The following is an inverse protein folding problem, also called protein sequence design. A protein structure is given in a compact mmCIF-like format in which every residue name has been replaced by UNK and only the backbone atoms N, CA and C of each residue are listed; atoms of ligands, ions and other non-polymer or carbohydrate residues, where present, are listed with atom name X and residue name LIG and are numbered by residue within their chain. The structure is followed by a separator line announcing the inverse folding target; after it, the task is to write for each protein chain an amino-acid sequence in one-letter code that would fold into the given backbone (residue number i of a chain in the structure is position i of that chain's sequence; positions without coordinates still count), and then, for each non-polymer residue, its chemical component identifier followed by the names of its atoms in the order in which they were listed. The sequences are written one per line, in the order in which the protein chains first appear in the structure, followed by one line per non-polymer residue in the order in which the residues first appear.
data_IF_204929969056
#
_entry.id   IF_204929969056
#
_cell.length_a   1.000
_cell.length_b   1.000
_cell.length_c   1.000
_cell.angle_alpha   90.00
_cell.angle_beta   90.00
_cell.angle_gamma   90.00
#
_symmetry.space_group_name_H-M   'P 1'
#
loop_
_entity.id
_entity.type
_entity.pdbx_description
1 polymer ?
#
# COMPACT_ATOMS: atom_id res chain seq x y z
N UNK A 1 -29.67 -43.83 20.15
CA UNK A 1 -28.51 -42.51 20.29
C UNK A 1 -26.98 -43.32 20.39
N UNK A 2 -26.66 -44.34 20.34
CA UNK A 2 -25.30 -45.58 20.72
C UNK A 2 -24.79 -45.07 19.05
N UNK A 3 -25.52 -45.22 18.11
CA UNK A 3 -25.36 -45.27 16.35
C UNK A 3 -24.55 -44.20 16.10
N UNK A 4 -24.62 -42.80 16.44
CA UNK A 4 -23.80 -41.48 16.30
C UNK A 4 -22.57 -40.90 16.68
N UNK A 5 -22.31 -41.74 17.79
CA UNK A 5 -20.94 -41.89 18.13
C UNK A 5 -19.59 -42.54 17.73
N UNK A 6 -20.31 -43.78 17.29
CA UNK A 6 -19.46 -44.50 16.46
C UNK A 6 -19.23 -44.32 15.24
N UNK A 7 -19.66 -43.87 14.55
CA UNK A 7 -19.30 -43.12 13.12
C UNK A 7 -17.96 -41.86 13.19
N UNK A 8 -17.76 -41.38 14.52
CA UNK A 8 -16.98 -40.55 14.62
C UNK A 8 -15.37 -41.10 14.99
N UNK A 9 -15.52 -42.08 15.86
CA UNK A 9 -14.19 -42.49 16.36
C UNK A 9 -13.66 -44.03 16.08
N UNK A 10 -13.84 -44.21 14.35
CA UNK A 10 -13.21 -45.59 13.93
C UNK A 10 -13.63 -46.89 15.32
N UNK A 11 -14.71 -47.11 15.76
CA UNK A 11 -14.45 -48.72 16.78
C UNK A 11 -15.91 -48.91 17.01
N UNK A 12 -16.61 -50.14 17.08
CA UNK A 12 -17.57 -50.89 16.90
C UNK A 12 -17.69 -50.93 18.93
N UNK A 13 -16.89 -50.29 19.72
CA UNK A 13 -17.06 -50.76 21.09
C UNK A 13 -16.43 -48.82 21.62
N UNK A 14 -16.87 -48.34 22.24
CA UNK A 14 -16.48 -47.16 22.94
C UNK A 14 -14.95 -47.66 23.64
N UNK A 15 -14.23 -47.12 23.28
CA UNK A 15 -12.85 -46.96 24.15
C UNK A 15 -13.32 -47.16 25.76
N UNK A 16 -12.93 -47.66 26.57
CA UNK A 16 -13.34 -47.86 28.14
C UNK A 16 -12.64 -46.56 28.62
N UNK A 17 -11.72 -46.10 27.76
CA UNK A 17 -11.52 -44.79 27.95
C UNK A 17 -12.01 -43.34 28.02
N UNK A 18 -12.94 -43.32 26.73
CA UNK A 18 -14.26 -42.79 26.77
C UNK A 18 -15.19 -43.02 27.40
N UNK A 19 -15.31 -43.79 27.70
CA UNK A 19 -16.56 -44.06 29.11
C UNK A 19 -16.15 -43.54 30.49
N UNK A 20 -14.92 -43.21 30.75
CA UNK A 20 -14.79 -42.58 31.69
C UNK A 20 -14.65 -41.36 31.49
N UNK A 21 -14.01 -40.81 30.40
CA UNK A 21 -14.62 -39.17 30.27
C UNK A 21 -15.86 -38.91 30.42
N UNK A 22 -16.91 -39.62 30.07
CA UNK A 22 -18.14 -39.17 30.34
C UNK A 22 -18.64 -39.14 31.33
N UNK A 23 -18.14 -39.80 32.43
CA UNK A 23 -18.15 -39.66 33.60
C UNK A 23 -17.85 -38.51 34.46
N UNK A 24 -16.94 -37.79 34.16
CA UNK A 24 -16.51 -36.56 34.15
C UNK A 24 -17.19 -35.77 34.12
N UNK A 25 -17.80 -35.43 32.72
CA UNK A 25 -18.42 -34.06 32.46
C UNK A 25 -19.96 -33.89 33.38
N UNK A 26 -20.75 -34.81 33.90
CA UNK A 26 -21.45 -33.98 35.01
C UNK A 26 -20.77 -32.71 35.82
N UNK A 27 -19.77 -33.36 36.49
CA UNK A 27 -19.28 -32.64 37.74
C UNK A 27 -18.01 -31.48 37.10
N UNK A 28 -17.56 -31.62 35.47
CA UNK A 28 -17.12 -30.58 34.92
C UNK A 28 -18.40 -29.85 34.72
N UNK A 29 -19.78 -29.78 33.89
CA UNK A 29 -20.24 -29.00 33.73
C UNK A 29 -21.31 -28.30 34.91
N UNK A 30 -21.24 -29.07 35.98
CA UNK A 30 -21.41 -28.32 37.70
C UNK A 30 -20.77 -26.73 38.10
N UNK A 31 -19.12 -27.67 37.94
CA UNK A 31 -18.34 -26.72 38.38
C UNK A 31 -18.20 -25.60 37.28
N UNK A 32 -18.39 -25.90 35.86
CA UNK A 32 -18.33 -24.26 35.39
C UNK A 32 -19.60 -23.86 35.32
N UNK A 33 -20.65 -24.06 35.56
CA UNK A 33 -21.77 -23.56 35.58
C UNK A 33 -21.91 -22.73 36.91
N UNK A 34 -21.33 -23.36 37.63
CA UNK A 34 -21.18 -22.15 39.15
C UNK A 34 -20.01 -21.31 39.38
N UNK A 35 -19.25 -21.16 38.08
CA UNK A 35 -17.86 -21.16 38.55
C UNK A 35 -16.74 -20.76 39.05
N UNK A 36 -16.63 -22.09 39.76
CA UNK A 36 -15.87 -22.60 40.37
C UNK A 36 -14.45 -23.26 40.10
N UNK A 37 -14.79 -23.56 38.35
CA UNK A 37 -13.37 -23.88 37.73
C UNK A 37 -13.48 -23.34 35.92
N UNK A 38 -12.77 -23.16 35.44
CA UNK A 38 -12.80 -23.06 34.18
C UNK A 38 -12.31 -24.35 33.46
N UNK A 39 -13.14 -24.28 31.94
CA UNK A 39 -12.52 -25.87 31.35
C UNK A 39 -10.88 -26.36 31.44
N UNK A 40 -9.97 -25.23 31.41
CA UNK A 40 -8.61 -26.08 31.61
C UNK A 40 -8.18 -26.32 32.91
N UNK A 41 -8.88 -25.60 33.83
CA UNK A 41 -8.46 -26.26 35.05
C UNK A 41 -9.30 -27.54 35.26
N UNK A 42 -10.60 -27.69 34.96
CA UNK A 42 -11.51 -28.88 34.72
C UNK A 42 -10.59 -30.20 33.84
N UNK A 43 -10.15 -29.20 33.13
CA UNK A 43 -8.85 -31.19 32.14
C UNK A 43 -7.86 -31.22 33.03
N UNK A 44 -7.01 -30.13 33.54
CA UNK A 44 -5.73 -30.08 34.27
C UNK A 44 -6.42 -31.72 35.23
N UNK A 45 -7.34 -31.46 36.38
CA UNK A 45 -8.02 -32.38 37.20
C UNK A 45 -8.21 -33.75 37.02
N UNK A 46 -8.80 -33.52 35.46
CA UNK A 46 -8.63 -34.87 34.76
C UNK A 46 -7.90 -35.32 34.39
N UNK A 47 -6.71 -34.98 34.10
CA UNK A 47 -5.60 -35.59 33.70
C UNK A 47 -4.72 -36.06 34.71
N UNK A 48 -4.81 -35.54 35.76
CA UNK A 48 -4.43 -35.71 37.60
C UNK A 48 -4.63 -37.07 37.54
N UNK A 49 -5.96 -37.18 37.71
CA UNK A 49 -6.67 -39.11 37.83
C UNK A 49 -6.54 -39.67 37.14
N UNK A 50 -6.22 -39.23 35.23
CA UNK A 50 -6.06 -40.04 34.61
C UNK A 50 -5.36 -39.53 33.68
N UNK A 51 -3.80 -40.26 33.43
CA UNK A 51 -2.36 -39.45 33.45
C UNK A 51 -2.37 -40.02 31.55
N UNK A 52 -3.46 -41.06 31.58
CA UNK A 52 -3.71 -41.85 29.94
C UNK A 52 -4.91 -41.08 29.55
N UNK A 53 -5.38 -40.05 30.19
CA UNK A 53 -6.54 -39.05 29.49
C UNK A 53 -6.43 -38.82 28.45
N UNK A 54 -7.51 -37.78 27.45
CA UNK A 54 -7.44 -37.24 26.21
C UNK A 54 -6.67 -35.99 26.94
N UNK A 55 -6.40 -35.21 25.19
CA UNK A 55 -5.54 -34.39 25.43
C UNK A 55 -6.67 -33.29 25.63
N UNK A 56 -6.01 -32.09 25.58
CA UNK A 56 -6.99 -30.58 25.77
C UNK A 56 -7.66 -30.65 25.09
N UNK A 57 -7.61 -30.50 23.63
CA UNK A 57 -8.69 -30.68 22.10
C UNK A 57 -9.62 -31.27 22.12
N UNK A 58 -9.22 -32.84 22.26
CA UNK A 58 -10.33 -33.77 22.35
C UNK A 58 -11.03 -33.55 23.56
N UNK A 59 -10.55 -33.23 24.52
CA UNK A 59 -11.58 -33.30 26.16
C UNK A 59 -12.30 -32.11 25.81
N UNK A 60 -12.30 -30.54 25.16
CA UNK A 60 -12.92 -29.64 24.89
C UNK A 60 -14.32 -30.33 23.91
N UNK A 61 -13.79 -30.90 22.88
CA UNK A 61 -14.47 -31.17 21.92
C UNK A 61 -15.88 -32.45 22.43
N UNK A 62 -15.06 -33.45 23.37
CA UNK A 62 -16.20 -34.26 23.71
C UNK A 62 -17.13 -33.78 24.75
N UNK A 63 -16.50 -32.84 25.40
CA UNK A 63 -17.59 -32.16 26.43
C UNK A 63 -18.58 -31.48 25.63
N UNK A 64 -18.30 -30.60 24.53
CA UNK A 64 -18.89 -29.80 23.73
C UNK A 64 -20.54 -30.65 23.23
N UNK A 65 -19.80 -31.91 22.64
CA UNK A 65 -20.98 -33.07 22.36
C UNK A 65 -21.90 -33.61 22.93
N UNK A 66 -20.99 -33.95 24.28
CA UNK A 66 -22.01 -34.47 25.38
C UNK A 66 -22.89 -33.37 26.04
N UNK A 67 -22.53 -32.58 26.25
CA UNK A 67 -23.64 -31.24 26.32
C UNK A 67 -24.71 -30.82 25.79
N UNK A 68 -24.23 -31.03 24.26
CA UNK A 68 -25.13 -30.59 23.44
C UNK A 68 -26.46 -32.03 23.38
N UNK A 69 -25.96 -33.06 23.34
CA UNK A 69 -26.77 -34.36 23.67
C UNK A 69 -27.56 -34.75 24.76
N UNK A 70 -26.94 -34.25 25.55
CA UNK A 70 -28.08 -33.72 27.06
C UNK A 70 -28.68 -32.76 26.96
N UNK A 71 -28.71 -31.68 26.27
CA UNK A 71 -30.00 -30.56 25.87
C UNK A 71 -29.59 -29.38 26.89
N UNK A 72 -28.12 -29.71 27.35
CA UNK A 72 -27.48 -28.21 28.54
C UNK A 72 -27.19 -27.22 27.60
N UNK A 73 -27.65 -26.04 28.41
CA UNK A 73 -27.98 -24.89 27.47
C UNK A 73 -26.19 -24.55 27.30
N UNK A 74 -25.82 -24.11 26.25
CA UNK A 74 -24.41 -23.65 25.95
C UNK A 74 -23.58 -22.53 27.43
N UNK A 75 -22.72 -23.75 28.21
CA UNK A 75 -22.01 -22.54 29.10
C UNK A 75 -20.99 -22.15 28.36
N UNK A 76 -20.93 -20.49 28.45
CA UNK A 76 -20.15 -20.16 27.99
C UNK A 76 -18.79 -19.79 28.32
N UNK A 77 -17.76 -20.69 27.87
CA UNK A 77 -16.43 -20.89 28.29
C UNK A 77 -16.13 -19.18 28.47
N UNK A 78 -16.41 -18.28 29.04
CA UNK A 78 -16.05 -17.08 28.89
C UNK A 78 -15.06 -17.12 30.42
N UNK A 79 -13.82 -16.85 30.37
CA UNK A 79 -13.20 -16.01 31.35
C UNK A 79 -13.74 -14.46 31.69
N UNK A 80 -14.75 -14.11 30.95
CA UNK A 80 -15.27 -12.89 31.41
C UNK A 80 -16.65 -13.14 31.79
N UNK A 81 -17.22 -13.81 32.55
CA UNK A 81 -18.33 -14.15 32.97
C UNK A 81 -18.89 -13.62 34.29
N UNK A 82 -19.48 -13.02 35.18
CA UNK A 82 -19.93 -12.58 36.38
C UNK A 82 -20.95 -14.15 36.25
N UNK A 83 -20.15 -15.01 37.68
CA UNK A 83 -20.84 -16.32 37.73
C UNK A 83 -21.69 -15.99 39.13
N UNK A 84 -21.68 -15.30 39.93
CA UNK A 84 -22.36 -14.83 40.90
C UNK A 84 -22.33 -13.06 40.95
N UNK A 85 -23.64 -12.70 41.21
CA UNK A 85 -23.68 -11.22 41.73
C UNK A 85 -24.04 -11.70 43.54
N UNK A 86 -23.04 -10.79 43.84
CA UNK A 86 -23.57 -11.11 45.81
C UNK A 86 -24.86 -10.09 45.60
N UNK A 87 -25.70 -10.83 46.61
CA UNK A 87 -26.76 -9.84 47.09
C UNK A 87 -27.33 -8.83 47.41
N UNK A 88 -26.52 -8.26 48.23
CA UNK A 88 -25.67 -6.58 48.67
C UNK A 88 -25.94 -5.94 47.50
N UNK A 89 -25.10 -6.40 46.32
CA UNK A 89 -25.10 -5.33 45.54
C UNK A 89 -26.36 -5.29 43.80
N UNK A 90 -27.13 -6.21 44.03
CA UNK A 90 -28.20 -6.58 43.19
C UNK A 90 -28.92 -5.53 42.93
N UNK A 91 -29.32 -4.33 44.14
CA UNK A 91 -30.24 -3.43 44.72
C UNK A 91 -29.88 -2.07 43.78
N UNK A 92 -28.30 -1.94 44.03
CA UNK A 92 -27.74 -1.01 43.76
C UNK A 92 -27.44 -1.05 41.86
N UNK A 93 -26.99 -2.16 41.34
CA UNK A 93 -26.54 -2.57 39.60
C UNK A 93 -28.61 -2.48 39.28
N UNK A 94 -29.30 -2.46 39.33
CA UNK A 94 -31.00 -2.40 39.71
C UNK A 94 -31.23 -0.70 39.15
N UNK A 95 -30.95 -0.21 40.26
CA UNK A 95 -30.35 1.49 39.99
C UNK A 95 -30.11 1.81 38.80
N UNK A 96 -28.61 1.28 39.03
CA UNK A 96 -28.06 1.77 38.02
C UNK A 96 -28.44 1.57 36.55
N UNK A 97 -29.09 0.12 36.34
CA UNK A 97 -29.32 0.07 35.25
C UNK A 97 -30.83 1.20 34.92
N UNK A 98 -31.67 1.39 36.15
CA UNK A 98 -32.62 2.20 35.30
C UNK A 98 -32.04 3.90 35.32
N UNK A 99 -30.62 4.42 35.80
CA UNK A 99 -30.33 5.77 35.90
C UNK A 99 -30.26 6.43 35.04
N UNK A 100 -29.84 7.69 34.41
CA UNK A 100 -30.18 8.28 33.15
C UNK A 100 -28.18 8.69 32.87
N UNK A 101 -27.58 8.46 33.93
CA UNK A 101 -26.10 8.52 33.50
C UNK A 101 -26.04 7.08 33.05
N UNK A 102 -25.26 6.72 31.30
CA UNK A 102 -25.00 6.06 30.37
C UNK A 102 -24.04 5.38 30.67
N UNK A 103 -23.05 5.76 31.34
CA UNK A 103 -22.13 4.66 31.81
C UNK A 103 -22.37 3.98 33.04
N UNK A 104 -23.26 4.48 34.08
CA UNK A 104 -23.72 3.59 35.33
C UNK A 104 -24.84 2.58 34.62
N UNK A 105 -25.37 2.92 33.78
CA UNK A 105 -26.55 1.93 32.94
C UNK A 105 -25.78 1.32 31.89
N UNK A 106 -24.58 1.41 31.51
CA UNK A 106 -24.15 0.18 30.91
C UNK A 106 -23.39 -0.99 31.57
N UNK A 107 -22.55 0.08 32.79
CA UNK A 107 -21.91 -1.06 33.71
C UNK A 107 -22.82 -2.16 34.40
N UNK A 108 -24.16 -1.62 34.42
CA UNK A 108 -24.75 -2.15 35.15
C UNK A 108 -25.28 -3.38 34.34
N UNK A 109 -25.75 -3.03 32.97
CA UNK A 109 -26.08 -4.04 32.27
C UNK A 109 -25.36 -5.28 31.82
N UNK A 110 -23.83 -4.67 31.86
CA UNK A 110 -22.78 -5.47 31.59
C UNK A 110 -22.68 -6.45 32.70
N UNK A 111 -22.93 -6.20 33.50
CA UNK A 111 -22.67 -7.22 34.92
C UNK A 111 -23.97 -8.06 34.86
N UNK A 112 -25.64 -7.69 34.81
CA UNK A 112 -26.30 -8.13 35.22
C UNK A 112 -26.34 -8.99 34.18
N UNK A 113 -26.13 -8.99 32.78
CA UNK A 113 -26.38 -9.80 31.11
C UNK A 113 -25.13 -10.47 31.36
N UNK A 114 -24.43 -10.24 31.49
CA UNK A 114 -22.72 -11.20 32.13
C UNK A 114 -23.24 -12.43 32.66
N UNK A 115 -23.89 -12.29 33.78
CA UNK A 115 -24.48 -13.01 34.61
C UNK A 115 -25.54 -13.81 34.20
N UNK A 116 -26.27 -13.47 33.53
CA UNK A 116 -27.00 -14.29 32.28
C UNK A 116 -26.09 -15.37 31.54
N UNK A 117 -25.11 -14.80 31.18
CA UNK A 117 -24.49 -15.53 30.25
C UNK A 117 -24.42 -15.00 28.97
N UNK A 118 -24.60 -13.63 28.87
CA UNK A 118 -24.28 -12.77 27.55
C UNK A 118 -22.77 -12.48 27.12
N UNK A 119 -22.19 -13.43 26.02
CA UNK A 119 -20.27 -13.03 26.13
C UNK A 119 -20.51 -11.59 25.71
N UNK A 120 -19.07 -11.21 26.01
CA UNK A 120 -18.13 -9.82 25.91
C UNK A 120 -18.85 -8.79 24.44
N UNK A 121 -18.71 -9.90 23.70
CA UNK A 121 -18.54 -9.59 21.91
C UNK A 121 -20.64 -8.47 21.93
N UNK A 122 -21.12 -9.26 22.12
CA UNK A 122 -22.61 -9.26 22.51
C UNK A 122 -22.84 -8.31 23.23
N UNK A 123 -22.41 -8.09 24.48
CA UNK A 123 -22.40 -7.09 25.42
C UNK A 123 -22.03 -5.58 24.95
N UNK A 124 -20.75 -6.07 23.94
CA UNK A 124 -20.10 -4.80 23.36
C UNK A 124 -21.48 -4.16 22.39
N UNK A 125 -22.04 -4.66 21.70
CA UNK A 125 -22.75 -4.11 20.89
C UNK A 125 -24.10 -3.46 21.33
N UNK A 126 -24.78 -4.24 22.68
CA UNK A 126 -25.57 -3.83 23.42
C UNK A 126 -25.31 -2.11 24.12
N UNK A 127 -24.25 -2.65 24.69
CA UNK A 127 -23.93 -0.85 25.61
C UNK A 127 -22.69 0.27 24.73
N UNK A 128 -22.44 -0.18 23.38
CA UNK A 128 -21.78 0.68 22.86
C UNK A 128 -20.59 0.73 22.91
N UNK A 129 -19.68 0.07 23.65
CA UNK A 129 -18.46 0.00 24.21
C UNK A 129 -17.67 -0.71 23.81
N UNK A 130 -16.33 -0.83 23.69
CA UNK A 130 -15.26 -1.75 23.04
C UNK A 130 -15.47 -2.80 23.70
N UNK A 131 -15.21 -3.88 23.45
CA UNK A 131 -15.02 -5.35 23.79
C UNK A 131 -14.00 -5.35 24.99
N UNK A 132 -13.29 -4.30 24.96
CA UNK A 132 -12.14 -4.35 25.73
C UNK A 132 -12.38 -3.93 27.04
N UNK A 133 -13.29 -2.64 27.32
CA UNK A 133 -13.85 -2.09 28.04
C UNK A 133 -15.15 -2.71 28.59
N UNK A 134 -15.91 -3.74 27.80
CA UNK A 134 -16.74 -4.73 28.94
C UNK A 134 -16.27 -6.05 29.63
N UNK A 135 -14.69 -6.37 28.59
CA UNK A 135 -14.07 -7.42 29.43
C UNK A 135 -13.09 -6.61 30.80
N UNK A 136 -13.05 -5.07 30.97
CA UNK A 136 -12.53 -4.57 32.11
C UNK A 136 -13.80 -4.69 33.35
N UNK A 137 -14.68 -3.96 32.67
CA UNK A 137 -15.76 -3.65 33.59
C UNK A 137 -16.64 -5.17 34.41
N UNK A 138 -16.57 -6.52 33.82
CA UNK A 138 -16.62 -7.76 34.62
C UNK A 138 -15.62 -7.95 35.20
N UNK A 139 -13.85 -7.83 34.87
CA UNK A 139 -12.60 -7.87 35.62
C UNK A 139 -13.00 -6.72 36.79
N UNK A 140 -13.42 -5.97 37.02
CA UNK A 140 -13.08 -4.43 37.82
C UNK A 140 -14.41 -5.30 39.26
N UNK A 141 -15.62 -5.75 38.73
CA UNK A 141 -16.67 -6.25 39.33
C UNK A 141 -16.18 -7.55 39.94
N UNK A 142 -16.04 -8.81 39.34
CA UNK A 142 -14.85 -9.73 39.82
C UNK A 142 -13.98 -9.66 40.76
N UNK A 143 -13.14 -8.58 41.30
CA UNK A 143 -12.27 -8.27 41.82
C UNK A 143 -12.43 -7.43 43.10
N UNK A 144 -13.45 -6.61 42.85
CA UNK A 144 -13.20 -5.70 44.23
C UNK A 144 -15.20 -4.62 44.33
N UNK A 145 -15.98 -6.61 43.42
CA UNK A 145 -17.78 -6.45 43.30
C UNK A 145 -18.02 -4.23 43.25
N UNK A 146 -19.14 -3.90 43.75
CA UNK A 146 -19.93 -2.58 43.47
C UNK A 146 -19.02 -1.29 43.59
N UNK A 147 -18.03 -1.14 44.71
CA UNK A 147 -16.49 -0.63 44.77
C UNK A 147 -15.78 -0.04 43.84
N UNK A 148 -15.29 -1.17 43.20
CA UNK A 148 -14.41 -1.26 41.98
C UNK A 148 -15.18 -0.88 40.88
N UNK A 149 -16.66 -0.78 40.71
CA UNK A 149 -17.00 -0.38 39.73
C UNK A 149 -17.40 1.05 39.75
N UNK A 150 -17.67 1.53 40.95
CA UNK A 150 -18.24 3.02 41.47
C UNK A 150 -16.51 3.62 40.95
N UNK A 151 -15.64 3.06 40.96
CA UNK A 151 -14.65 3.65 41.01
C UNK A 151 -14.72 4.74 39.74
N UNK A 152 -14.87 5.87 39.76
CA UNK A 152 -14.90 7.30 38.65
C UNK A 152 -12.69 7.31 38.76
N UNK A 153 -12.08 6.74 37.51
CA UNK A 153 -10.99 6.96 37.17
C UNK A 153 -11.07 8.51 37.35
N UNK A 154 -11.00 9.25 37.82
CA UNK A 154 -10.61 10.97 37.63
C UNK A 154 -10.00 11.06 36.74
N UNK A 155 -9.81 10.97 35.35
CA UNK A 155 -8.69 12.12 34.63
C UNK A 155 -9.43 13.17 34.34
N UNK A 156 -10.05 13.97 36.02
CA UNK A 156 -10.01 15.26 35.63
C UNK A 156 -8.10 15.70 36.23
N UNK A 157 -7.62 16.22 34.88
CA UNK A 157 -6.52 16.77 34.51
C UNK A 157 -6.73 18.30 35.28
N UNK A 158 -6.53 18.78 36.11
CA UNK A 158 -6.34 20.17 37.10
C UNK A 158 -6.12 21.06 36.31
N UNK A 159 -6.62 22.37 36.33
CA UNK A 159 -6.39 23.25 35.47
C UNK A 159 -4.62 23.33 35.12
N UNK A 160 -3.99 23.64 35.95
CA UNK A 160 -2.47 23.38 36.01
C UNK A 160 -1.61 22.53 35.10
N UNK A 161 -2.48 21.80 35.36
CA UNK A 161 -2.05 20.04 34.49
C UNK A 161 -2.40 20.21 33.25
N UNK A 162 -3.21 20.76 32.72
CA UNK A 162 -3.33 21.24 31.22
C UNK A 162 -2.83 22.27 30.92
N UNK A 163 -2.68 23.86 31.87
CA UNK A 163 -1.58 24.71 31.34
C UNK A 163 -0.20 23.87 30.97
N UNK A 164 0.36 23.17 31.92
CA UNK A 164 1.55 22.44 31.94
C UNK A 164 1.97 21.39 30.33
N UNK A 165 0.71 21.00 30.34
CA UNK A 165 0.65 20.28 29.06
C UNK A 165 0.70 20.68 28.14
N UNK A 166 0.14 22.02 28.02
CA UNK A 166 -0.10 22.79 26.97
C UNK A 166 1.05 23.77 26.64
N UNK A 167 2.20 24.08 27.72
CA UNK A 167 3.59 24.61 27.72
C UNK A 167 4.49 23.71 26.90
N UNK A 168 4.41 22.28 27.80
CA UNK A 168 5.04 21.18 26.89
C UNK A 168 5.42 21.20 25.39
N UNK A 169 3.73 21.26 24.72
CA UNK A 169 3.17 21.03 23.54
C UNK A 169 3.79 21.92 22.67
N UNK A 170 3.41 23.33 23.11
CA UNK A 170 4.53 24.41 22.32
C UNK A 170 5.64 24.36 22.15
N UNK A 171 6.49 24.20 23.23
CA UNK A 171 7.59 23.68 23.57
C UNK A 171 8.35 23.50 22.58
N UNK A 172 7.91 21.67 22.21
CA UNK A 172 7.67 20.52 21.52
C UNK A 172 7.85 21.39 20.01
N UNK A 173 6.53 21.96 19.68
CA UNK A 173 6.21 22.70 18.13
C UNK A 173 7.58 23.50 18.33
N UNK A 174 8.14 24.57 18.83
CA UNK A 174 8.97 25.85 19.18
C UNK A 174 10.41 24.54 18.54
N UNK A 175 10.81 23.36 18.83
CA UNK A 175 11.99 22.71 18.19
C UNK A 175 11.58 22.35 17.07
N UNK A 176 10.49 22.08 16.16
CA UNK A 176 10.30 21.42 15.33
C UNK A 176 10.73 22.54 14.13
N UNK A 177 10.05 23.75 14.57
CA UNK A 177 10.40 24.82 13.41
C UNK A 177 11.93 25.25 13.32
N UNK A 178 12.98 24.63 14.00
CA UNK A 178 14.73 24.70 14.27
C UNK A 178 14.87 23.82 13.73
N UNK A 179 16.15 24.21 12.65
CA UNK A 179 16.88 22.48 12.92
C UNK A 179 17.39 21.65 13.71
N UNK A 180 17.86 20.31 13.52
CA UNK A 180 18.64 19.91 14.57
C UNK A 180 19.83 20.03 14.96
N UNK A 181 20.63 20.66 14.31
CA UNK A 181 22.15 21.15 14.41
C UNK A 181 21.79 22.44 14.99
N UNK A 182 21.19 23.35 15.34
CA UNK A 182 20.98 24.34 16.10
C UNK A 182 20.94 23.76 17.82
N UNK A 183 21.12 22.73 17.69
CA UNK A 183 20.77 22.05 19.40
C UNK A 183 22.03 21.19 19.14
N UNK A 184 22.88 21.03 18.94
CA UNK A 184 24.00 20.32 18.74
C UNK A 184 23.88 18.54 18.08
N UNK A 185 22.56 18.91 17.22
CA UNK A 185 22.12 17.51 17.22
C UNK A 185 23.17 17.39 15.67
N UNK A 186 23.67 16.43 15.15
CA UNK A 186 24.26 16.28 13.52
C UNK A 186 22.99 15.75 13.02
N UNK A 187 21.85 16.11 12.58
CA UNK A 187 20.94 15.28 11.34
C UNK A 187 20.39 16.73 11.16
N UNK A 188 20.08 16.11 9.89
CA UNK A 188 18.80 17.12 8.72
C UNK A 188 18.02 17.07 9.19
N UNK A 189 17.11 16.41 10.05
CA UNK A 189 15.53 15.80 10.19
C UNK A 189 15.92 15.59 11.60
N UNK A 190 14.45 15.86 12.35
CA UNK A 190 13.90 15.38 13.77
C UNK A 190 13.82 13.98 13.35
N UNK A 191 13.75 13.11 14.58
CA UNK A 191 13.10 12.24 14.89
C UNK A 191 12.39 12.46 16.23
N UNK A 192 11.56 11.24 17.03
CA UNK A 192 11.22 11.30 17.98
C UNK A 192 12.28 11.42 18.82
N UNK A 193 13.42 10.43 18.85
CA UNK A 193 14.89 10.14 19.84
C UNK A 193 15.38 11.73 20.55
N UNK A 194 15.22 12.30 18.78
CA UNK A 194 16.49 13.54 18.59
C UNK A 194 15.15 14.69 19.49
N UNK A 195 14.32 14.54 19.00
CA UNK A 195 13.45 15.70 19.74
C UNK A 195 13.77 15.29 21.40
N UNK A 196 13.38 13.80 22.17
CA UNK A 196 13.76 14.11 23.52
C UNK A 196 14.85 14.56 23.88
N UNK A 197 16.01 14.40 23.30
CA UNK A 197 17.37 14.87 23.16
C UNK A 197 17.28 16.23 23.45
N UNK A 198 16.42 17.05 22.80
CA UNK A 198 17.13 18.17 22.46
C UNK A 198 15.94 18.96 23.84
N UNK A 199 14.75 18.42 23.80
CA UNK A 199 13.68 19.26 24.92
C UNK A 199 14.49 18.94 26.56
N UNK A 200 15.04 17.48 26.47
CA UNK A 200 15.56 17.17 27.84
C UNK A 200 17.05 18.76 27.85
N UNK A 201 17.79 18.95 26.96
CA UNK A 201 18.62 19.52 27.22
C UNK A 201 18.59 20.82 27.09
N UNK A 202 17.52 21.14 26.41
CA UNK A 202 17.21 22.87 26.18
C UNK A 202 15.89 23.27 27.87
N UNK A 203 15.17 22.26 28.32
CA UNK A 203 14.34 22.34 29.17
C UNK A 203 14.56 21.80 30.82
N UNK A 204 15.39 20.95 30.67
CA UNK A 204 15.72 20.30 31.92
C UNK A 204 14.84 19.27 32.21
N UNK A 205 13.90 19.30 31.46
CA UNK A 205 12.75 18.43 31.99
C UNK A 205 12.66 16.55 31.18
N UNK A 206 12.58 15.95 31.56
CA UNK A 206 12.40 14.60 31.19
C UNK A 206 10.77 14.54 30.31
N UNK A 207 10.97 14.29 28.78
CA UNK A 207 9.50 13.59 28.19
C UNK A 207 9.60 12.31 27.49
N UNK A 208 8.78 11.53 27.82
CA UNK A 208 9.03 10.60 26.99
C UNK A 208 8.51 10.20 25.66
N UNK A 209 8.88 9.52 25.04
CA UNK A 209 8.57 9.62 23.39
C UNK A 209 7.30 9.49 23.20
N UNK A 210 6.77 8.55 23.58
CA UNK A 210 5.25 8.75 23.07
C UNK A 210 4.23 9.76 23.22
N UNK A 211 4.68 10.43 24.50
CA UNK A 211 4.28 12.02 24.50
C UNK A 211 5.27 12.87 23.85
N UNK A 212 5.38 12.84 23.16
CA UNK A 212 5.95 13.91 21.90
C UNK A 212 5.31 13.42 20.63
N UNK A 213 5.20 12.25 20.42
CA UNK A 213 4.42 11.13 19.47
C UNK A 213 3.12 11.40 19.55
N UNK A 214 2.44 12.07 20.91
CA UNK A 214 1.20 12.26 20.72
C UNK A 214 0.90 13.53 20.48
N UNK A 215 1.96 14.09 21.07
CA UNK A 215 1.74 15.93 21.08
C UNK A 215 1.88 15.99 19.55
N UNK A 216 2.89 15.74 18.92
CA UNK A 216 3.31 16.49 17.35
C UNK A 216 1.68 15.95 16.38
N UNK A 217 1.21 14.45 16.97
CA UNK A 217 0.12 14.86 16.23
C UNK A 217 -1.37 15.19 16.57
N UNK A 218 -1.38 15.37 18.05
CA UNK A 218 -2.32 16.25 17.97
C UNK A 218 -2.26 18.03 17.47
N UNK A 219 -1.00 18.48 16.70
CA UNK A 219 -0.58 19.58 16.27
C UNK A 219 -0.96 19.13 14.82
N UNK A 220 -1.06 17.98 14.34
CA UNK A 220 -1.22 17.24 12.64
C UNK A 220 0.16 17.27 12.31
N UNK A 221 1.29 16.99 12.60
CA UNK A 221 2.55 17.03 12.40
C UNK A 221 2.33 15.27 12.27
N UNK A 222 2.95 15.09 10.81
CA UNK A 222 3.24 13.32 10.43
C UNK A 222 4.38 13.15 9.56
N UNK A 223 5.45 12.32 10.02
CA UNK A 223 6.20 12.19 8.81
C UNK A 223 5.98 11.86 7.49
N UNK A 224 6.32 12.51 6.86
CA UNK A 224 6.08 12.56 5.33
C UNK A 224 7.18 12.20 4.33
N UNK A 225 6.89 11.65 3.42
CA UNK A 225 8.59 11.64 2.38
C UNK A 225 7.99 12.58 1.56
N UNK A 226 9.19 13.55 1.50
CA UNK A 226 9.30 15.17 0.39
C UNK A 226 8.65 13.78 -1.11
N UNK A 227 7.79 14.59 -1.39
CA UNK A 227 7.57 14.20 -3.07
C UNK A 227 8.33 14.99 -3.86
N UNK A 228 8.90 14.36 -5.16
CA UNK A 228 9.53 15.17 -5.68
C UNK A 228 8.52 15.99 -6.55
N UNK A 229 8.82 16.79 -7.31
CA UNK A 229 8.20 17.67 -8.08
C UNK A 229 8.88 18.33 -9.60
N UNK A 230 8.33 17.83 -10.68
CA UNK A 230 8.90 17.44 -11.76
C UNK A 230 9.31 18.97 -12.03
N UNK A 231 10.15 19.32 -12.40
CA UNK A 231 11.05 20.48 -12.96
C UNK A 231 11.63 20.07 -14.05
N UNK A 232 11.99 21.32 -14.81
CA UNK A 232 12.57 21.75 -15.96
C UNK A 232 13.56 22.78 -15.33
N UNK A 233 14.60 22.57 -16.31
CA UNK A 233 15.64 24.24 -16.48
C UNK A 233 15.45 24.89 -17.68
N UNK A 234 14.56 24.48 -18.33
CA UNK A 234 14.63 24.90 -19.57
C UNK A 234 13.71 26.10 -19.46
N UNK A 235 14.71 27.48 -20.02
CA UNK A 235 14.20 28.75 -20.16
C UNK A 235 12.65 28.42 -21.24
N UNK A 236 12.85 27.80 -22.15
CA UNK A 236 11.32 27.72 -23.10
C UNK A 236 10.52 26.89 -23.07
N UNK A 237 10.47 26.61 -21.56
CA UNK A 237 9.49 25.55 -21.47
C UNK A 237 7.91 25.46 -21.51
N UNK A 238 7.48 26.27 -21.27
CA UNK A 238 6.33 27.11 -21.84
C UNK A 238 5.90 27.23 -22.82
N UNK A 239 6.60 28.05 -23.90
CA UNK A 239 6.91 28.44 -24.86
C UNK A 239 6.58 26.62 -26.15
N UNK A 240 7.64 25.82 -25.84
CA UNK A 240 7.70 24.36 -26.38
C UNK A 240 6.35 23.73 -26.22
N UNK A 241 5.93 23.85 -24.69
CA UNK A 241 4.80 23.18 -24.27
C UNK A 241 3.24 23.64 -25.38
N UNK A 242 3.21 24.56 -25.00
CA UNK A 242 2.36 25.16 -25.59
C UNK A 242 2.61 24.77 -27.33
N UNK A 243 3.64 24.68 -28.14
CA UNK A 243 3.51 24.74 -28.97
C UNK A 243 3.48 23.38 -29.68
N UNK A 244 3.79 22.22 -29.15
CA UNK A 244 3.47 20.87 -28.89
C UNK A 244 2.36 20.72 -28.54
N UNK A 245 1.18 21.45 -28.04
CA UNK A 245 0.05 21.10 -27.39
C UNK A 245 -1.12 21.85 -28.59
N UNK A 246 0.15 22.72 -29.21
CA UNK A 246 -1.04 23.39 -30.50
C UNK A 246 -1.42 22.74 -31.46
N UNK A 247 0.16 21.66 -32.63
CA UNK A 247 0.21 20.97 -32.70
C UNK A 247 -0.35 19.69 -32.84
N UNK A 248 -0.85 19.14 -31.46
CA UNK A 248 -1.40 17.92 -31.29
C UNK A 248 -2.58 18.06 -30.78
N UNK A 249 -3.48 19.12 -31.25
CA UNK A 249 -4.62 19.61 -31.22
C UNK A 249 -5.22 20.36 -32.20
N UNK A 250 -4.53 20.42 -33.48
CA UNK A 250 -4.95 20.90 -34.33
C UNK A 250 -4.51 19.68 -35.74
N UNK A 251 -3.88 18.65 -35.09
CA UNK A 251 -3.31 17.45 -36.07
C UNK A 251 -4.51 17.09 -37.03
N UNK A 252 -3.56 16.88 -38.50
CA UNK A 252 -4.56 16.50 -39.52
C UNK A 252 -4.26 14.95 -39.63
N UNK A 253 -5.22 14.10 -40.55
CA UNK A 253 -5.00 12.71 -40.82
C UNK A 253 -4.34 12.40 -41.61
N UNK A 254 -3.66 13.79 -42.10
CA UNK A 254 -2.52 13.66 -42.76
C UNK A 254 -0.88 13.73 -42.89
N UNK A 255 -0.77 14.13 -41.47
CA UNK A 255 -0.24 14.50 -40.20
C UNK A 255 -0.15 13.37 -39.01
N UNK A 256 1.68 13.34 -39.10
CA UNK A 256 1.56 12.27 -37.84
C UNK A 256 2.55 13.10 -36.73
N UNK A 257 2.25 12.53 -35.40
CA UNK A 257 3.18 13.12 -34.02
C UNK A 257 4.32 11.93 -33.59
N UNK A 258 4.98 12.33 -33.36
CA UNK A 258 6.08 10.62 -33.10
C UNK A 258 6.18 11.22 -31.83
N UNK A 259 6.36 10.23 -31.06
CA UNK A 259 7.47 10.13 -29.36
C UNK A 259 8.51 9.74 -29.57
N UNK A 260 9.71 9.21 -29.55
CA UNK A 260 10.79 8.64 -29.59
C UNK A 260 11.43 8.85 -28.93
N UNK A 261 12.53 7.85 -28.34
CA UNK A 261 13.43 7.11 -27.32
C UNK A 261 14.37 5.95 -27.67
N UNK A 262 15.42 6.42 -27.00
CA UNK A 262 15.95 5.02 -26.99
C UNK A 262 16.22 4.03 -24.98
N UNK A 263 15.51 2.97 -25.28
CA UNK A 263 15.17 2.18 -24.61
C UNK A 263 16.95 1.15 -24.14
N UNK A 264 17.31 1.27 -23.10
CA UNK A 264 19.00 0.51 -23.08
C UNK A 264 20.05 1.73 -22.44
N UNK A 265 21.52 1.50 -22.81
CA UNK A 265 21.56 -0.07 -22.96
C UNK A 265 21.32 -0.81 -22.01
N UNK A 266 20.68 -1.98 -21.84
CA UNK A 266 20.49 -2.96 -20.67
C UNK A 266 20.94 -4.80 -21.01
N UNK A 267 21.38 -5.34 -20.22
CA UNK A 267 22.15 -6.67 -19.97
C UNK A 267 21.16 -7.52 -19.86
N UNK A 268 20.76 -8.70 -20.75
CA UNK A 268 20.48 -9.50 -21.22
C UNK A 268 20.83 -10.37 -19.93
N UNK A 269 20.33 -10.92 -18.93
CA UNK A 269 20.06 -11.33 -17.60
C UNK A 269 18.93 -11.75 -16.30
N UNK A 270 19.36 -12.40 -16.05
CA UNK A 270 17.66 -12.76 -15.38
C UNK A 270 17.38 -11.75 -14.35
N UNK A 271 16.24 -11.51 -14.23
CA UNK A 271 15.13 -10.18 -13.98
C UNK A 271 14.23 -10.97 -13.07
N UNK A 272 14.51 -9.35 -11.94
CA UNK A 272 13.57 -10.35 -10.73
C UNK A 272 12.50 -9.10 -11.23
N UNK A 273 11.19 -8.85 -10.57
CA UNK A 273 9.79 -8.64 -10.66
C UNK A 273 8.77 -9.09 -9.56
N UNK A 274 7.65 -7.99 -9.83
CA UNK A 274 6.02 -8.54 -8.87
C UNK A 274 5.84 -9.78 -9.76
N UNK A 275 5.47 -10.69 -9.17
CA UNK A 275 4.65 -11.68 -9.34
C UNK A 275 3.85 -12.50 -8.29
N UNK A 276 3.02 -13.50 -8.93
CA UNK A 276 2.10 -13.79 -7.84
C UNK A 276 3.00 -14.90 -7.50
N UNK A 277 3.02 -15.06 -6.39
CA UNK A 277 3.71 -15.89 -5.67
C UNK A 277 2.63 -16.54 -4.17
N UNK A 278 3.13 -18.06 -4.04
CA UNK A 278 1.95 -18.53 -2.30
C UNK A 278 2.86 -18.06 -1.05
N UNK A 279 2.02 -17.55 -0.49
CA UNK A 279 1.92 -16.74 1.13
C UNK A 279 3.08 -17.61 1.51
N UNK A 280 4.16 -16.69 2.12
CA UNK A 280 5.40 -17.09 2.28
C UNK A 280 6.62 -17.76 1.95
N UNK A 281 6.46 -17.48 0.47
CA UNK A 281 7.61 -18.03 -0.69
C UNK A 281 7.66 -16.16 -1.14
N UNK A 282 9.57 -16.51 -1.47
CA UNK A 282 10.03 -15.60 -2.51
C UNK A 282 10.86 -15.47 -3.18
N UNK A 283 10.83 -15.04 -4.50
CA UNK A 283 11.36 -15.68 -5.56
C UNK A 283 12.44 -14.65 -4.83
N UNK A 284 13.78 -15.66 -5.85
CA UNK A 284 15.20 -15.29 -5.74
C UNK A 284 16.09 -14.81 -6.89
N UNK A 285 16.90 -13.84 -6.92
CA UNK A 285 17.64 -13.72 -8.58
C UNK A 285 18.54 -13.82 -7.56
N UNK A 286 19.66 -14.18 -8.47
CA UNK A 286 21.14 -14.09 -8.02
C UNK A 286 21.88 -12.40 -8.34
N UNK A 287 22.37 -12.38 -7.22
CA UNK A 287 22.80 -10.82 -7.04
C UNK A 287 24.13 -10.74 -8.01
N UNK A 288 24.57 -11.48 -8.73
CA UNK A 288 26.30 -11.85 -9.52
C UNK A 288 25.73 -12.24 -10.48
N UNK A 289 25.29 -12.10 -11.84
CA UNK A 289 25.17 -12.61 -12.95
C UNK A 289 26.34 -12.28 -14.36
N UNK A 290 26.54 -13.28 -15.09
CA UNK A 290 27.21 -13.09 -16.50
C UNK A 290 26.26 -12.65 -17.01
N UNK A 291 26.12 -11.44 -18.03
CA UNK A 291 24.96 -10.98 -18.61
C UNK A 291 25.46 -12.24 -20.39
N UNK A 292 24.24 -12.28 -21.06
CA UNK A 292 24.00 -13.07 -21.91
C UNK A 292 23.83 -12.04 -23.46
N UNK A 293 24.17 -10.81 -23.40
CA UNK A 293 24.12 -9.88 -24.41
C UNK A 293 23.67 -8.35 -23.51
N UNK A 294 23.92 -7.64 -24.64
CA UNK A 294 23.42 -6.07 -24.14
C UNK A 294 22.56 -5.70 -25.62
N UNK A 295 21.39 -4.83 -25.28
CA UNK A 295 20.28 -4.56 -26.35
C UNK A 295 20.40 -3.17 -26.29
N UNK A 296 20.02 -2.29 -27.06
CA UNK A 296 19.51 -0.97 -26.94
C UNK A 296 18.50 -1.42 -28.30
N UNK A 297 17.12 -0.19 -28.21
CA UNK A 297 15.95 -0.39 -28.79
C UNK A 297 15.70 1.17 -29.08
N UNK A 298 15.76 1.33 -30.51
CA UNK A 298 15.54 2.96 -30.66
C UNK A 298 14.32 3.09 -31.20
N UNK A 299 13.12 3.46 -30.77
CA UNK A 299 11.77 3.21 -31.07
C UNK A 299 11.30 4.96 -31.79
N UNK A 300 10.08 4.77 -32.65
CA UNK A 300 9.11 5.72 -32.53
C UNK A 300 7.61 5.61 -32.40
N UNK A 301 6.67 6.69 -31.19
CA UNK A 301 5.69 6.22 -31.24
C UNK A 301 5.17 7.15 -32.03
N UNK A 302 3.71 6.68 -32.69
CA UNK A 302 3.17 7.35 -33.62
C UNK A 302 2.21 7.61 -32.43
N UNK A 303 1.40 8.86 -31.99
CA UNK A 303 0.75 9.37 -30.99
C UNK A 303 -1.30 8.99 -31.07
N UNK A 304 -1.24 9.21 -32.92
CA UNK A 304 -2.69 9.41 -33.08
C UNK A 304 -3.35 7.56 -32.83
N UNK A 305 -2.48 6.87 -33.86
CA UNK A 305 -3.03 5.48 -34.21
C UNK A 305 -2.30 4.46 -32.90
N UNK A 306 -1.22 5.07 -32.05
CA UNK A 306 -0.65 4.32 -31.17
C UNK A 306 0.21 3.03 -31.41
N UNK A 307 0.88 3.45 -32.93
CA UNK A 307 1.56 2.16 -33.20
C UNK A 307 3.09 2.51 -33.07
N UNK A 308 3.84 1.74 -33.05
CA UNK A 308 5.51 1.51 -32.38
C UNK A 308 6.00 1.27 -33.49
N UNK A 309 7.48 1.99 -34.18
CA UNK A 309 8.02 1.63 -35.05
C UNK A 309 9.45 1.02 -34.20
N UNK A 310 10.19 0.34 -34.17
CA UNK A 310 11.64 -0.10 -33.83
C UNK A 310 12.33 -0.60 -34.27
N UNK A 311 13.89 -0.37 -34.11
CA UNK A 311 14.86 -1.71 -34.75
C UNK A 311 16.41 -1.69 -33.60
N UNK A 312 16.83 -2.32 -33.43
CA UNK A 312 18.19 -2.33 -32.81
C UNK A 312 19.22 -1.74 -33.01
N UNK A 313 19.66 -0.66 -31.97
CA UNK A 313 20.94 0.19 -32.15
C UNK A 313 22.06 -0.76 -31.48
N UNK A 314 23.39 -0.03 -32.25
CA UNK A 314 24.85 -0.89 -31.30
C UNK A 314 25.10 0.22 -30.43
N UNK A 315 24.71 1.54 -30.44
CA UNK A 315 25.12 2.73 -30.08
C UNK A 315 23.53 3.44 -30.05
N UNK A 316 24.06 4.46 -28.80
CA UNK A 316 22.81 6.13 -28.99
C UNK A 316 23.56 6.73 -29.51
N UNK A 317 23.46 7.54 -30.68
CA UNK A 317 23.93 8.38 -31.39
C UNK A 317 23.44 9.23 -32.54
N UNK A 318 23.65 10.12 -32.92
CA UNK A 318 23.03 10.96 -34.23
C UNK A 318 22.76 9.81 -35.08
N UNK A 319 24.01 9.12 -35.76
CA UNK A 319 23.65 8.08 -36.53
C UNK A 319 22.33 7.41 -37.01
N UNK A 320 22.06 6.71 -35.51
CA UNK A 320 21.22 5.74 -35.30
C UNK A 320 19.73 6.61 -35.65
N UNK A 321 19.47 7.64 -35.02
CA UNK A 321 18.54 8.46 -34.97
C UNK A 321 18.31 9.32 -36.53
N UNK A 322 19.21 9.50 -37.47
CA UNK A 322 19.00 9.97 -38.94
C UNK A 322 18.73 8.57 -39.57
N UNK A 323 18.91 6.96 -39.47
CA UNK A 323 18.67 5.94 -39.16
C UNK A 323 17.00 5.63 -38.98
N UNK A 324 16.50 6.07 -37.90
CA UNK A 324 14.92 6.46 -37.63
C UNK A 324 14.46 7.03 -38.40
N UNK A 325 14.98 8.07 -38.66
CA UNK A 325 14.40 9.41 -39.67
C UNK A 325 14.42 8.49 -40.96
N UNK A 326 15.51 7.58 -41.52
CA UNK A 326 14.83 7.05 -42.74
C UNK A 326 13.67 5.94 -42.66
N UNK A 327 13.60 4.91 -41.62
CA UNK A 327 12.70 3.97 -41.35
C UNK A 327 11.12 4.91 -41.71
N UNK A 328 11.09 6.28 -41.02
CA UNK A 328 9.87 7.21 -40.70
C UNK A 328 9.28 7.48 -42.09
N UNK A 329 10.46 7.88 -42.57
CA UNK A 329 10.10 8.42 -44.43
C UNK A 329 9.92 6.93 -44.96
N UNK A 330 10.18 6.34 -45.08
CA UNK A 330 9.65 5.39 -46.03
C UNK A 330 8.24 4.46 -45.35
N UNK A 331 8.38 4.20 -44.37
CA UNK A 331 6.81 3.96 -43.44
C UNK A 331 5.81 4.82 -44.07
N UNK A 332 6.15 6.07 -43.89
CA UNK A 332 4.83 7.44 -43.93
C UNK A 332 5.18 8.19 -44.92
N UNK A 333 5.65 7.59 -45.81
CA UNK A 333 5.81 8.28 -47.20
C UNK A 333 4.71 8.82 -47.98
N UNK A 334 3.05 8.62 -47.74
CA UNK A 334 1.85 9.05 -47.88
C UNK A 334 1.44 10.52 -47.06
N UNK A 335 2.26 11.00 -45.90
CA UNK A 335 1.51 11.70 -45.43
C UNK A 335 2.42 13.07 -45.58
N UNK A 336 2.25 14.60 -45.45
CA UNK A 336 2.15 15.79 -45.69
C UNK A 336 2.85 15.94 -44.77
N UNK A 337 3.34 15.79 -43.48
CA UNK A 337 4.67 15.92 -42.47
C UNK A 337 4.12 15.26 -41.31
N UNK A 338 5.39 15.09 -40.55
CA UNK A 338 6.12 13.97 -39.84
C UNK A 338 6.20 14.70 -38.85
N UNK A 339 5.81 15.15 -37.45
CA UNK A 339 6.42 16.03 -36.26
C UNK A 339 7.05 14.94 -35.58
N UNK A 340 8.30 14.91 -35.27
CA UNK A 340 8.91 14.50 -34.35
C UNK A 340 9.84 14.95 -33.27
N UNK A 341 9.45 13.94 -32.19
CA UNK A 341 9.40 14.83 -30.36
C UNK A 341 10.01 13.97 -30.10
N UNK A 342 10.76 14.40 -28.92
CA UNK A 342 12.14 13.56 -27.92
C UNK A 342 13.03 14.42 -27.24
N UNK A 343 13.63 13.87 -26.53
CA UNK A 343 14.30 14.62 -25.17
C UNK A 343 15.46 15.30 -25.92
N UNK A 344 16.01 16.38 -24.61
CA UNK A 344 17.26 17.03 -25.15
C UNK A 344 18.38 15.88 -25.00
N UNK A 345 18.68 15.17 -25.24
CA UNK A 345 19.94 14.45 -25.54
C UNK A 345 20.67 15.08 -26.83
N UNK A 346 22.10 14.84 -26.59
CA UNK A 346 22.87 15.77 -27.58
C UNK A 346 22.79 15.41 -28.49
N UNK A 347 22.60 13.97 -29.07
CA UNK A 347 22.52 13.25 -30.32
C UNK A 347 21.47 13.67 -30.99
N UNK A 348 19.88 14.59 -30.27
CA UNK A 348 18.99 14.89 -30.66
C UNK A 348 18.68 15.92 -31.55
N UNK A 349 20.02 16.60 -30.68
CA UNK A 349 19.94 18.23 -31.49
C UNK A 349 21.56 18.49 -31.94
N UNK A 350 21.71 17.25 -32.69
CA UNK A 350 23.05 17.67 -33.47
C UNK A 350 23.12 18.53 -35.02
N UNK A 351 23.95 18.89 -35.21
CA UNK A 351 24.01 19.64 -36.50
C UNK A 351 23.63 18.65 -37.41
N UNK A 352 24.53 17.75 -37.77
CA UNK A 352 24.36 16.51 -38.58
C UNK A 352 22.67 16.15 -38.63
N UNK A 353 21.98 15.65 -37.47
CA UNK A 353 20.64 15.52 -37.57
C UNK A 353 19.68 16.87 -38.71
N UNK A 354 20.03 17.62 -37.72
CA UNK A 354 19.13 19.31 -38.59
C UNK A 354 19.51 19.49 -40.43
N UNK A 355 20.63 18.75 -40.86
CA UNK A 355 21.22 19.49 -41.94
C UNK A 355 20.52 17.97 -42.79
N UNK A 356 20.06 17.00 -42.07
CA UNK A 356 19.68 15.92 -42.68
C UNK A 356 17.99 15.55 -42.87
N UNK A 357 17.64 16.38 -41.70
CA UNK A 357 16.07 17.01 -41.52
C UNK A 357 16.25 17.87 -42.97
N UNK A 358 17.00 18.90 -42.94
CA UNK A 358 16.84 19.89 -43.82
C UNK A 358 16.88 19.51 -45.41
N UNK A 359 18.08 18.60 -45.86
CA UNK A 359 17.85 17.71 -46.74
C UNK A 359 16.86 17.25 -47.23
N UNK A 360 15.99 16.46 -46.29
CA UNK A 360 14.87 16.01 -46.55
C UNK A 360 13.98 17.25 -46.97
N UNK A 361 14.08 17.97 -46.51
CA UNK A 361 12.55 19.09 -46.88
C UNK A 361 12.45 19.64 -47.68
N UNK A 362 14.33 20.10 -48.25
CA UNK A 362 14.45 20.34 -49.45
C UNK A 362 13.53 19.42 -50.92
N UNK A 363 14.11 18.27 -50.33
CA UNK A 363 13.73 16.82 -51.47
C UNK A 363 12.30 17.13 -51.28
N UNK A 364 11.16 17.00 -50.49
CA UNK A 364 9.84 17.23 -50.29
C UNK A 364 9.57 18.94 -50.97
N UNK A 365 9.80 19.52 -50.97
CA UNK A 365 9.52 20.82 -51.65
C UNK A 365 9.54 20.73 -53.46
N UNK A 366 10.93 20.08 -53.46
CA UNK A 366 11.55 19.56 -54.75
C UNK A 366 10.63 18.48 -55.68
N UNK A 367 9.65 17.63 -55.01
CA UNK A 367 8.97 16.92 -55.66
C UNK A 367 7.50 17.04 -55.35
N UNK A 368 6.81 17.05 -56.54
CA UNK A 368 5.32 17.01 -56.78
C UNK A 368 4.74 16.22 -56.12
N UNK A 369 5.15 15.77 -54.25
CA UNK A 369 4.41 14.39 -53.38
C UNK A 369 5.18 13.46 -53.11
N UNK A 370 4.82 12.76 -52.28
CA UNK A 370 5.77 11.51 -52.22
C UNK A 370 7.12 11.34 -50.94
N UNK A 371 7.55 12.59 -50.21
CA UNK A 371 8.33 12.47 -49.25
C UNK A 371 7.97 14.08 -48.48
N UNK A 372 6.76 13.28 -46.65
CA UNK A 372 6.55 14.61 -46.06
C UNK A 372 7.60 15.64 -45.87
N UNK A 373 7.13 17.08 -45.36
CA UNK A 373 7.93 17.30 -44.05
C UNK A 373 8.02 17.29 -43.10
N UNK A 374 9.40 17.37 -42.26
CA UNK A 374 9.33 16.97 -41.22
C UNK A 374 9.97 17.97 -40.29
N UNK A 375 9.31 18.46 -39.24
CA UNK A 375 9.63 19.24 -37.70
C UNK A 375 9.51 18.74 -37.15
N UNK A 376 11.10 19.05 -36.23
CA UNK A 376 11.02 18.64 -35.13
C UNK A 376 10.76 19.68 -33.58
N UNK A 377 10.17 18.70 -33.25
CA UNK A 377 9.72 19.52 -31.71
C UNK A 377 9.92 18.83 -30.51
N UNK A 378 10.96 19.34 -30.01
CA UNK A 378 11.89 19.41 -29.13
C UNK A 378 11.17 19.05 -28.11
N UNK A 379 10.98 18.26 -26.97
CA UNK A 379 10.92 18.41 -25.31
C UNK A 379 11.77 19.22 -25.05
N UNK A 380 11.51 19.99 -23.75
CA UNK A 380 11.95 20.51 -22.95
C UNK A 380 13.32 19.85 -22.09
N UNK A 381 14.28 20.79 -21.96
CA UNK A 381 15.23 19.92 -21.09
C UNK A 381 15.18 19.61 -19.76
N UNK A 382 15.74 18.27 -19.47
CA UNK A 382 15.34 17.56 -18.16
C UNK A 382 13.55 17.00 -18.28
N UNK A 383 12.94 17.17 -19.58
CA UNK A 383 11.38 16.62 -18.98
C UNK A 383 10.98 15.60 -19.87
N UNK A 384 11.75 14.30 -19.25
CA UNK A 384 11.38 13.17 -19.66
C UNK A 384 9.97 12.81 -19.18
N UNK A 385 9.56 13.14 -18.51
CA UNK A 385 8.32 12.94 -18.07
C UNK A 385 7.37 13.23 -19.09
N UNK A 386 7.40 14.23 -20.26
CA UNK A 386 6.62 14.07 -21.10
C UNK A 386 6.65 13.95 -22.61
N UNK A 387 7.47 12.37 -22.13
CA UNK A 387 7.99 11.59 -23.45
C UNK A 387 6.81 10.41 -23.22
N UNK A 388 6.26 10.04 -23.80
CA UNK A 388 4.91 9.27 -24.05
C UNK A 388 5.61 7.73 -24.22
N UNK A 389 6.61 7.92 -25.29
CA UNK A 389 6.88 6.16 -25.36
C UNK A 389 7.66 5.48 -24.49
N UNK A 390 8.24 6.42 -23.23
CA UNK A 390 8.30 5.96 -21.98
C UNK A 390 7.86 5.35 -21.23
N UNK A 391 6.39 5.35 -21.72
CA UNK A 391 4.81 4.54 -20.99
C UNK A 391 5.01 3.40 -21.48
N UNK A 392 5.63 3.21 -23.01
CA UNK A 392 5.51 1.82 -23.60
C UNK A 392 6.65 0.97 -23.16
N UNK A 393 7.33 1.95 -23.44
CA UNK A 393 9.07 1.03 -22.53
C UNK A 393 8.77 0.46 -21.53
N UNK A 394 8.23 1.38 -20.49
CA UNK A 394 8.12 0.46 -18.99
C UNK A 394 7.07 0.08 -18.81
N UNK A 395 6.24 -0.69 -20.02
CA UNK A 395 5.03 -1.95 -20.14
C UNK A 395 5.37 -2.51 -20.87
N UNK A 396 6.47 -2.36 -22.12
CA UNK A 396 7.33 -3.62 -22.18
C UNK A 396 8.30 -4.60 -21.59
N UNK A 397 8.81 -3.46 -20.87
CA UNK A 397 9.88 -4.07 -20.00
C UNK A 397 9.18 -4.63 -18.56
N UNK A 398 8.03 -4.15 -18.21
CA UNK A 398 7.71 -4.80 -17.04
C UNK A 398 6.77 -6.40 -17.93
N UNK A 399 5.84 -6.39 -19.29
CA UNK A 399 5.91 -7.38 -19.75
C UNK A 399 6.74 -8.58 -20.07
N UNK A 400 7.63 -7.80 -20.35
CA UNK A 400 8.89 -8.72 -21.17
C UNK A 400 10.42 -9.52 -20.57
N UNK A 401 10.62 -8.13 -19.98
CA UNK A 401 12.34 -8.21 -18.77
C UNK A 401 11.75 -8.60 -17.63
N UNK A 402 10.82 -8.29 -16.55
CA UNK A 402 10.91 -8.67 -15.57
C UNK A 402 10.20 -9.92 -15.37
N UNK A 403 11.31 -10.67 -14.16
CA UNK A 403 10.98 -12.11 -14.09
C UNK A 403 11.03 -13.08 -15.37
N UNK A 404 12.16 -12.52 -16.02
CA UNK A 404 12.32 -13.40 -17.47
C UNK A 404 13.85 -13.37 -16.81
N UNK A 405 14.23 -14.75 -17.98
CA UNK A 405 15.84 -15.52 -18.03
C UNK A 405 16.11 -16.29 -19.44
N UNK A 406 15.97 -14.82 -20.29
CA UNK A 406 16.44 -15.44 -21.84
C UNK A 406 17.58 -16.02 -21.50
N UNK A 407 17.52 -17.46 -22.66
CA UNK A 407 18.59 -17.89 -22.90
C UNK A 407 19.86 -16.94 -23.38
N UNK A 408 19.49 -16.41 -24.33
CA UNK A 408 20.23 -15.30 -25.55
C UNK A 408 19.67 -13.73 -25.50
N UNK A 409 20.84 -13.17 -25.94
CA UNK A 409 20.17 -11.67 -26.79
C UNK A 409 18.87 -11.57 -27.80
N UNK A 410 19.06 -12.71 -28.33
CA UNK A 410 18.40 -12.99 -29.82
C UNK A 410 17.07 -13.36 -29.23
N UNK A 411 17.12 -14.65 -28.16
CA UNK A 411 15.44 -14.52 -27.69
C UNK A 411 15.11 -13.42 -27.27
N UNK A 412 15.70 -13.07 -26.32
CA UNK A 412 14.89 -11.59 -25.62
C UNK A 412 14.51 -10.89 -27.11
N UNK A 413 15.46 -10.20 -27.46
CA UNK A 413 15.23 -9.76 -28.97
C UNK A 413 13.53 -10.08 -29.53
N UNK A 414 13.34 -11.22 -29.54
CA UNK A 414 12.11 -12.29 -30.32
C UNK A 414 10.80 -11.78 -29.67
N UNK A 415 11.04 -11.94 -28.24
CA UNK A 415 10.21 -11.90 -27.40
C UNK A 415 9.33 -10.28 -27.50
N UNK A 416 10.71 -9.44 -27.43
CA UNK A 416 10.63 -7.60 -27.29
C UNK A 416 9.64 -7.33 -28.82
N UNK A 417 9.85 -7.80 -30.21
CA UNK A 417 9.43 -7.77 -31.08
C UNK A 417 7.94 -8.74 -31.36
N UNK A 418 8.26 -9.70 -31.10
CA UNK A 418 6.60 -10.04 -30.22
C UNK A 418 5.78 -9.57 -29.89
N UNK A 419 5.86 -8.86 -28.89
CA UNK A 419 5.23 -7.86 -28.02
C UNK A 419 4.92 -6.65 -28.50
N UNK A 420 5.71 -5.92 -29.55
CA UNK A 420 5.44 -4.88 -30.21
C UNK A 420 4.61 -5.12 -31.12
N UNK A 421 4.57 -6.03 -32.27
CA UNK A 421 3.98 -6.51 -33.14
C UNK A 421 2.56 -7.10 -32.31
N UNK A 422 2.37 -7.57 -31.09
CA UNK A 422 1.01 -8.30 -30.56
C UNK A 422 0.40 -6.17 -30.11
N UNK A 423 1.19 -5.76 -29.44
CA UNK A 423 0.75 -4.51 -29.25
C UNK A 423 0.24 -3.43 -30.49
N UNK A 424 0.98 -3.35 -31.30
CA UNK A 424 0.31 -3.16 -32.60
C UNK A 424 -0.84 -3.17 -33.21
N UNK A 425 -1.09 -4.74 -33.46
CA UNK A 425 -2.01 -5.58 -33.20
C UNK A 425 -3.38 -4.92 -32.85
N UNK A 426 -3.01 -5.12 -31.38
CA UNK A 426 -3.93 -4.81 -30.53
C UNK A 426 -4.68 -3.40 -30.41
N UNK A 427 -3.87 -2.52 -30.97
CA UNK A 427 -4.11 -0.78 -31.19
C UNK A 427 -4.56 -0.65 -32.72
N UNK A 428 -4.65 -1.48 -33.71
CA UNK A 428 -5.05 -1.47 -35.27
C UNK A 428 -6.61 -1.75 -34.84
N UNK A 429 -6.85 -2.95 -34.34
CA UNK A 429 -8.35 -3.24 -33.57
C UNK A 429 -8.80 -2.65 -33.42
N UNK A 430 -8.51 -1.54 -31.76
CA UNK A 430 -9.37 -0.85 -31.53
C UNK A 430 -8.20 0.27 -30.72
N UNK A 431 -7.99 1.27 -31.86
CA UNK A 431 -7.36 2.66 -31.96
C UNK A 431 -7.97 3.69 -31.04
N UNK A 432 -6.85 3.74 -30.02
CA UNK A 432 -6.55 4.62 -29.19
C UNK A 432 -5.26 5.48 -29.24
N UNK A 433 -5.74 6.87 -28.97
CA UNK A 433 -4.12 7.90 -29.43
C UNK A 433 -3.13 7.53 -27.68
N UNK A 434 -2.06 7.48 -27.99
CA UNK A 434 -1.00 7.61 -27.01
C UNK A 434 -1.29 8.77 -25.91
N UNK A 435 -0.65 9.19 -25.49
CA UNK A 435 -0.23 10.51 -24.25
C UNK A 435 -1.55 10.85 -23.58
N UNK A 436 -2.63 10.50 -23.59
CA UNK A 436 -3.90 11.22 -23.05
C UNK A 436 -3.65 11.51 -21.66
N UNK A 437 -2.95 10.73 -21.14
CA UNK A 437 -2.53 11.39 -19.82
C UNK A 437 -1.65 12.49 -19.18
N UNK A 438 -0.97 12.93 -20.85
CA UNK A 438 0.31 13.75 -20.72
C UNK A 438 -0.14 15.16 -21.41
N UNK A 439 -0.58 14.17 -22.90
CA UNK A 439 -1.39 15.73 -23.26
C UNK A 439 -2.64 15.44 -24.28
N UNK A 440 -3.43 14.45 -23.84
CA UNK A 440 -4.78 14.31 -23.91
C UNK A 440 -6.21 15.43 -23.48
N UNK A 441 -5.00 15.93 -22.11
CA UNK A 441 -5.89 17.52 -21.41
C UNK A 441 -6.00 18.63 -22.29
N UNK A 442 -6.01 18.41 -23.20
CA UNK A 442 -5.67 20.02 -23.99
C UNK A 442 -6.42 21.22 -23.64
N UNK A 443 -7.70 20.81 -22.92
CA UNK A 443 -8.82 22.46 -22.63
C UNK A 443 -8.00 22.34 -20.78
N UNK A 444 -6.91 21.42 -20.64
CA UNK A 444 -6.17 21.39 -18.87
C UNK A 444 -5.11 22.73 -19.42
N UNK A 445 -5.29 23.56 -19.64
CA UNK A 445 -4.18 24.69 -19.26
C UNK A 445 -3.21 23.88 -17.38
N UNK A 446 -2.45 23.75 -18.31
CA UNK A 446 -0.85 23.25 -17.19
C UNK A 446 -0.86 24.32 -15.88
N UNK A 447 -1.84 23.69 -15.35
CA UNK A 447 -1.48 24.33 -13.67
C UNK A 447 -0.71 24.24 -13.60
N UNK A 448 0.73 25.12 -13.36
CA UNK A 448 2.27 24.94 -12.38
C UNK A 448 1.60 26.05 -11.72
N UNK A 449 0.99 25.45 -10.70
CA UNK A 449 1.30 26.00 -9.14
C UNK A 449 2.64 26.32 -9.01
N UNK A 450 2.87 27.36 -8.60
CA UNK A 450 4.07 28.17 -8.47
C UNK A 450 5.24 27.27 -7.56
N UNK A 451 4.97 26.46 -7.12
CA UNK A 451 5.85 24.93 -6.40
C UNK A 451 6.35 24.35 -7.88
N UNK A 452 5.95 24.15 -9.02
CA UNK A 452 5.98 23.31 -10.09
C UNK A 452 6.48 23.85 -11.24
N UNK A 453 6.85 25.28 -11.30
CA UNK A 453 7.23 26.24 -11.96
C UNK A 453 8.93 26.25 -12.27
N UNK A 454 9.32 25.85 -13.31
CA UNK A 454 10.88 25.82 -13.91
C UNK A 454 11.61 26.94 -13.66
N UNK A 455 11.11 27.82 -13.65
CA UNK A 455 11.03 29.64 -14.01
C UNK A 455 11.07 29.95 -12.19
N UNK A 456 10.73 29.53 -11.03
CA UNK A 456 10.84 29.45 -9.85
C UNK A 456 12.17 29.52 -9.18
N UNK A 457 12.80 30.97 -8.77
CA UNK A 457 13.78 30.88 -7.96
C UNK A 457 14.67 29.96 -7.15
N UNK A 458 13.21 29.56 -6.08
CA UNK A 458 13.52 29.12 -5.03
C UNK A 458 13.89 27.11 -5.91
N UNK A 459 13.97 26.64 -7.03
CA UNK A 459 13.51 25.39 -7.72
C UNK A 459 14.75 25.11 -8.69
N UNK A 460 15.40 26.29 -9.28
CA UNK A 460 16.43 26.19 -9.71
C UNK A 460 18.02 26.32 -9.43
#
# INVERSE_FOLDING_TARGET
MHVLLSQHIGGTKPKERYVRLLTVFPRVHANLSEGRANVKQSWTKYREQHPDGYGYSQFVASFLVWRKDQGLPPTTFCKWRVPRIAQEDMPELIRWRRSNDRVKWAKAVVVIDSHRGIGPTNLSSKVEKSPRIVKRWIGDYLQGGMDALRVKRKYHQGPERIAGMKQRRDRIISLLHETPQIHGINRASWSLKTLVQAFDKQYGESIGKSTISEYVKTEGYTFRKARRVLTSPDLTYREKLEEITRVLSNLRGDEKFFSIDEFGPFSVKMQGGMALTQKGTTRVVPQRQRSKGRLIITAALELSTNQITHFYSDKKNTDEMIKLLGVLLRQYSNQQCLYLSWDAASWHISAKLTESVCTVNHAAQASDGGTPVVKLMPLPSSAQFLNVIESVFSGMAKAILHNSDYPSAEDCRTAIDRYFAERNEAYKRNPRRAGKTIWGKELVQPRFAPSNNCKDPNWR
#
